data_IF_649970527699
#
_entry.id   IF_649970527699
#
_cell.length_a   1.000
_cell.length_b   1.000
_cell.length_c   1.000
_cell.angle_alpha   90.00
_cell.angle_beta   90.00
_cell.angle_gamma   90.00
#
_symmetry.space_group_name_H-M   'P 1'
#
loop_
_entity.id
_entity.type
_entity.pdbx_description
1 polymer ?
#
# COMPACT_ATOMS: atom_id res chain seq x y z
N UNK A 1 -33.24 34.97 -23.03
CA UNK A 1 -33.18 33.66 -23.57
C UNK A 1 -31.65 33.46 -23.97
N UNK A 2 -30.43 34.21 -24.49
CA UNK A 2 -29.22 34.43 -24.73
C UNK A 2 -28.44 33.90 -23.39
N UNK A 3 -28.82 34.55 -22.11
CA UNK A 3 -28.06 33.97 -20.94
C UNK A 3 -28.61 32.32 -20.60
N UNK A 4 -29.73 32.11 -21.42
CA UNK A 4 -29.74 30.28 -20.64
C UNK A 4 -28.51 29.43 -21.26
N UNK A 5 -28.26 29.93 -22.64
CA UNK A 5 -26.85 29.15 -23.52
C UNK A 5 -25.50 29.44 -22.90
N UNK A 6 -25.07 30.61 -22.25
CA UNK A 6 -24.27 30.88 -21.79
C UNK A 6 -24.29 30.21 -20.45
N UNK A 7 -25.09 30.21 -19.77
CA UNK A 7 -25.41 29.13 -17.71
C UNK A 7 -25.13 27.96 -18.11
N UNK A 8 -25.60 27.73 -19.72
CA UNK A 8 -25.75 25.72 -19.97
C UNK A 8 -24.29 25.77 -19.73
N UNK A 9 -23.34 26.65 -20.57
CA UNK A 9 -21.76 26.37 -21.00
C UNK A 9 -21.12 26.10 -19.47
N UNK A 10 -21.54 26.94 -18.51
CA UNK A 10 -20.83 27.02 -17.49
C UNK A 10 -21.18 25.79 -16.68
N UNK A 11 -22.59 25.36 -16.61
CA UNK A 11 -22.31 24.30 -15.61
C UNK A 11 -22.33 23.10 -16.12
N UNK A 12 -22.19 22.93 -17.74
CA UNK A 12 -21.22 21.63 -18.22
C UNK A 12 -19.78 21.69 -18.15
N UNK A 13 -19.00 23.00 -18.14
CA UNK A 13 -17.97 23.07 -17.38
C UNK A 13 -17.79 22.74 -15.87
N UNK A 14 -18.51 23.11 -14.85
CA UNK A 14 -18.67 22.76 -13.70
C UNK A 14 -18.39 20.91 -13.60
N UNK A 15 -19.86 20.61 -14.22
CA UNK A 15 -19.57 19.01 -14.28
C UNK A 15 -18.30 18.54 -14.71
N UNK A 16 -17.78 18.56 -15.19
CA UNK A 16 -16.62 18.49 -16.30
C UNK A 16 -15.47 18.60 -15.59
N UNK A 17 -15.28 19.70 -14.52
CA UNK A 17 -14.53 19.41 -13.47
C UNK A 17 -14.70 18.47 -12.37
N UNK A 18 -15.80 18.47 -11.83
CA UNK A 18 -16.25 17.56 -10.81
C UNK A 18 -16.18 15.94 -11.31
N UNK A 19 -16.21 15.87 -12.58
CA UNK A 19 -16.00 14.60 -13.18
C UNK A 19 -14.62 14.18 -13.21
N UNK A 20 -13.74 14.87 -13.38
CA UNK A 20 -11.85 14.80 -13.32
C UNK A 20 -11.78 14.74 -11.75
N UNK A 21 -12.31 15.70 -11.24
CA UNK A 21 -12.27 15.00 -9.45
C UNK A 21 -12.25 13.86 -9.26
N UNK A 22 -13.60 13.33 -9.46
CA UNK A 22 -13.75 12.23 -8.63
C UNK A 22 -12.95 10.88 -9.30
N UNK A 23 -12.94 11.37 -10.47
CA UNK A 23 -12.14 10.02 -11.23
C UNK A 23 -10.90 10.00 -10.55
N UNK A 24 -9.76 11.50 -10.50
CA UNK A 24 -8.36 11.66 -9.42
C UNK A 24 -8.52 10.82 -8.10
N UNK A 25 -9.29 11.47 -7.53
CA UNK A 25 -10.34 10.72 -6.28
C UNK A 25 -10.13 9.00 -5.96
N UNK A 26 -10.45 8.21 -7.30
CA UNK A 26 -11.03 7.25 -7.12
C UNK A 26 -9.06 6.70 -7.45
N UNK A 27 -8.48 6.93 -8.26
CA UNK A 27 -7.42 6.04 -8.53
C UNK A 27 -6.22 6.35 -7.66
N UNK A 28 -6.59 7.78 -6.77
CA UNK A 28 -5.75 7.68 -5.66
C UNK A 28 -6.05 6.77 -4.50
N UNK A 29 -7.96 5.97 -4.37
CA UNK A 29 -8.17 4.96 -3.31
C UNK A 29 -7.17 3.96 -3.83
N UNK A 30 -7.38 3.79 -5.29
CA UNK A 30 -6.66 2.39 -6.00
C UNK A 30 -5.29 2.22 -5.49
N UNK A 31 -4.63 3.17 -5.35
CA UNK A 31 -3.30 3.19 -5.25
C UNK A 31 -3.07 3.19 -3.45
N UNK A 32 -3.70 2.99 -2.79
CA UNK A 32 -3.84 2.49 -1.05
C UNK A 32 -3.52 0.82 -0.97
N UNK A 33 -4.13 0.48 -2.41
CA UNK A 33 -3.52 -1.09 -2.06
C UNK A 33 -2.60 -1.83 -2.51
N UNK A 34 -1.79 -1.07 -1.92
CA UNK A 34 0.22 -1.34 -2.44
C UNK A 34 0.48 -2.56 -1.69
N UNK A 35 1.60 -3.56 -2.29
CA UNK A 35 1.91 -4.30 -1.39
C UNK A 35 3.41 -4.14 -2.10
N UNK A 36 4.18 -4.92 -0.70
CA UNK A 36 5.42 -5.43 -0.90
C UNK A 36 5.69 -6.42 -1.01
N UNK A 37 6.66 -6.85 -1.61
CA UNK A 37 7.41 -8.36 -1.30
C UNK A 37 8.82 -8.12 -0.74
N UNK A 38 8.72 -9.57 -0.01
CA UNK A 38 10.30 -9.55 0.47
C UNK A 38 10.74 -10.68 1.07
N UNK A 39 11.74 -11.50 1.54
CA UNK A 39 12.23 -12.59 2.19
C UNK A 39 12.43 -11.96 4.10
N UNK A 40 11.74 -12.87 4.92
CA UNK A 40 11.73 -12.84 6.10
C UNK A 40 13.40 -13.02 5.88
N UNK A 41 14.30 -12.18 7.11
CA UNK A 41 15.62 -12.34 7.39
C UNK A 41 15.75 -12.33 8.52
N UNK A 42 14.70 -12.23 9.71
CA UNK A 42 14.51 -12.29 11.30
C UNK A 42 12.81 -12.41 11.51
N UNK A 43 12.82 -13.35 12.62
CA UNK A 43 11.73 -13.49 13.69
C UNK A 43 11.36 -13.78 14.79
N UNK A 44 11.11 -12.41 15.43
CA UNK A 44 11.06 -12.90 17.09
C UNK A 44 9.90 -13.81 17.80
N UNK A 45 8.76 -14.14 16.55
CA UNK A 45 7.96 -14.26 17.36
C UNK A 45 6.17 -13.35 17.28
N UNK A 46 6.90 -11.57 17.52
CA UNK A 46 6.34 -10.31 17.84
C UNK A 46 6.66 -9.42 16.85
N UNK A 47 7.60 -9.74 15.95
CA UNK A 47 7.92 -8.70 15.07
C UNK A 47 8.76 -10.08 13.84
N UNK A 48 9.08 -8.96 12.99
CA UNK A 48 9.62 -9.84 11.54
C UNK A 48 10.64 -8.85 10.88
N UNK A 49 11.94 -9.03 10.71
CA UNK A 49 12.70 -8.10 9.61
C UNK A 49 12.28 -8.55 7.87
N UNK A 50 11.96 -7.80 7.69
CA UNK A 50 11.91 -8.37 5.76
C UNK A 50 12.75 -7.39 5.02
N UNK A 51 13.66 -8.26 4.52
CA UNK A 51 14.36 -7.42 2.94
C UNK A 51 13.59 -7.50 1.99
N UNK A 52 13.50 -6.36 1.15
CA UNK A 52 12.65 -5.81 0.33
C UNK A 52 13.44 -6.35 -0.96
N UNK A 53 12.28 -6.78 -1.88
CA UNK A 53 12.31 -7.05 -3.13
C UNK A 53 12.93 -5.77 -3.96
N UNK A 54 14.02 -5.47 -4.95
CA UNK A 54 14.24 -4.45 -5.64
C UNK A 54 13.37 -3.84 -6.33
N UNK A 55 12.05 -4.64 -6.54
CA UNK A 55 11.02 -3.37 -7.35
C UNK A 55 10.52 -2.53 -6.40
N UNK A 56 10.34 -2.53 -5.25
CA UNK A 56 9.72 -1.79 -4.29
C UNK A 56 10.41 -1.16 -3.30
N UNK A 57 11.73 -0.38 -3.50
CA UNK A 57 12.83 -0.03 -3.08
C UNK A 57 11.95 1.62 -2.83
N UNK A 58 11.60 1.67 -3.83
CA UNK A 58 10.94 3.10 -3.67
C UNK A 58 9.86 3.57 -2.69
N UNK A 59 9.53 2.21 -2.10
CA UNK A 59 8.48 2.31 -0.89
C UNK A 59 8.71 2.71 0.24
N UNK A 60 9.38 2.41 0.51
CA UNK A 60 9.99 2.19 2.14
C UNK A 60 11.44 2.22 2.08
N UNK A 61 12.25 1.95 0.87
CA UNK A 61 13.93 2.71 1.22
C UNK A 61 14.59 1.91 -0.05
N UNK A 62 15.74 1.68 0.16
CA UNK A 62 16.71 1.85 -1.28
C UNK A 62 16.84 -0.11 -1.31
N UNK A 63 17.20 -0.62 -2.77
CA UNK A 63 17.19 -1.81 -3.04
C UNK A 63 18.21 -2.43 -2.01
N UNK A 64 17.32 -3.51 -1.37
CA UNK A 64 18.34 -4.10 -0.60
C UNK A 64 18.35 -3.98 0.95
N UNK A 65 17.42 -2.41 1.05
CA UNK A 65 17.00 -2.25 2.30
C UNK A 65 16.06 -3.60 3.40
N UNK A 66 16.18 -3.52 4.57
CA UNK A 66 15.32 -4.11 5.48
C UNK A 66 14.24 -3.46 5.82
N UNK A 67 13.28 -3.50 6.79
CA UNK A 67 12.35 -2.94 7.28
C UNK A 67 11.69 -3.98 8.54
N UNK A 68 11.33 -3.09 9.76
CA UNK A 68 11.26 -4.27 10.49
C UNK A 68 9.19 -3.92 10.79
N UNK A 69 8.64 -5.09 11.00
CA UNK A 69 7.72 -5.09 11.20
C UNK A 69 6.80 -5.68 11.97
N UNK A 70 6.09 -5.32 13.24
CA UNK A 70 5.46 -5.82 14.21
C UNK A 70 4.50 -6.00 14.50
N UNK A 71 3.94 -6.60 15.64
CA UNK A 71 2.52 -7.68 15.38
C UNK A 71 1.57 -6.68 15.04
N UNK A 72 1.67 -5.22 16.04
CA UNK A 72 0.75 -4.37 16.49
C UNK A 72 0.48 -3.24 15.16
N UNK A 73 1.24 -3.79 13.94
CA UNK A 73 0.84 -3.10 12.87
C UNK A 73 0.20 -3.48 11.36
N UNK A 74 -0.38 -5.04 11.80
CA UNK A 74 -0.54 -6.25 11.39
C UNK A 74 -2.14 -6.70 11.49
N UNK A 75 -2.92 -6.55 10.93
CA UNK A 75 -4.14 -7.38 11.16
C UNK A 75 -4.30 -8.36 12.28
N UNK A 76 -4.76 -8.76 12.70
CA UNK A 76 -4.93 -9.30 14.21
C UNK A 76 -5.43 -11.19 13.09
N UNK A 77 -5.35 -11.23 12.10
CA UNK A 77 -5.87 -12.27 11.63
C UNK A 77 -4.67 -13.05 11.08
N UNK A 78 -3.54 -12.12 11.55
CA UNK A 78 -1.89 -12.82 10.80
C UNK A 78 -1.23 -12.63 11.98
N UNK A 79 -0.94 -13.66 12.15
CA UNK A 79 0.38 -13.59 13.42
C UNK A 79 1.92 -14.10 12.78
N UNK A 80 2.49 -13.16 13.13
CA UNK A 80 4.17 -13.08 12.33
C UNK A 80 5.38 -14.30 12.83
N UNK A 81 4.88 -14.70 13.90
CA UNK A 81 5.08 -16.35 14.14
C UNK A 81 5.27 -17.42 13.11
N UNK A 82 4.21 -17.27 12.31
CA UNK A 82 3.88 -18.27 11.20
C UNK A 82 4.60 -18.10 10.18
N UNK A 83 5.27 -16.98 10.35
CA UNK A 83 6.48 -16.64 8.71
C UNK A 83 7.82 -16.81 9.08
N UNK A 84 8.29 -17.81 9.02
CA UNK A 84 9.76 -18.13 9.25
C UNK A 84 10.99 -17.54 8.32
N UNK A 85 12.00 -17.63 8.89
CA UNK A 85 13.23 -17.14 8.19
C UNK A 85 13.81 -17.68 7.04
N UNK A 86 13.44 -17.01 6.02
CA UNK A 86 13.28 -17.60 4.34
C UNK A 86 12.36 -17.73 3.78
N UNK A 87 11.06 -17.47 4.62
CA UNK A 87 9.96 -17.18 3.84
C UNK A 87 9.90 -16.27 2.90
N UNK A 88 9.18 -16.16 1.66
CA UNK A 88 8.78 -14.84 0.50
C UNK A 88 7.45 -14.67 1.16
N UNK A 89 6.81 -13.29 1.29
CA UNK A 89 5.82 -12.82 1.72
C UNK A 89 5.67 -11.66 0.91
N UNK A 90 4.50 -11.84 0.89
CA UNK A 90 3.66 -10.31 0.02
C UNK A 90 2.88 -9.64 1.41
N UNK A 91 3.02 -8.53 1.40
CA UNK A 91 2.51 -7.66 2.65
C UNK A 91 1.57 -6.65 1.80
N UNK A 92 0.22 -6.31 2.30
CA UNK A 92 -0.76 -5.58 1.34
C UNK A 92 -1.10 -4.24 2.98
N UNK A 93 -0.80 -3.45 2.45
CA UNK A 93 -1.12 -2.39 3.27
C UNK A 93 -1.58 -0.82 2.75
N UNK A 94 -1.66 -0.24 3.82
CA UNK A 94 -2.30 1.05 3.71
C UNK A 94 -1.85 2.45 4.08
N UNK A 95 -0.63 2.13 4.46
CA UNK A 95 0.49 3.61 4.96
C UNK A 95 1.81 2.96 4.89
N UNK A 96 2.48 3.97 5.17
CA UNK A 96 3.94 4.44 4.78
C UNK A 96 3.95 5.18 5.88
N UNK A 97 4.65 4.69 7.41
CA UNK A 97 5.06 5.71 8.15
C UNK A 97 6.40 6.82 7.24
N UNK A 98 6.12 8.32 7.42
CA UNK A 98 6.79 8.42 6.97
C UNK A 98 8.53 9.13 8.00
N UNK A 99 8.09 8.71 9.16
CA UNK A 99 9.59 8.94 9.83
C UNK A 99 10.51 7.37 9.72
N UNK A 100 9.82 6.91 9.84
CA UNK A 100 10.53 5.34 10.06
C UNK A 100 10.77 4.65 9.30
N UNK A 101 10.03 4.31 7.40
CA UNK A 101 10.65 3.78 6.49
C UNK A 101 9.85 2.48 6.86
N UNK A 102 8.89 2.59 7.34
CA UNK A 102 8.43 1.18 7.53
C UNK A 102 6.36 1.20 7.43
N UNK A 103 6.20 -0.19 6.83
CA UNK A 103 4.51 -0.19 6.52
C UNK A 103 3.40 0.36 7.83
N UNK A 104 2.45 0.59 7.50
CA UNK A 104 1.25 0.62 8.17
C UNK A 104 0.41 0.57 8.15
N UNK A 105 -0.69 -0.29 8.81
CA UNK A 105 -1.56 -1.04 8.82
C UNK A 105 -1.81 -1.92 7.40
N UNK A 106 -1.10 -3.07 7.87
CA UNK A 106 -0.78 -4.43 7.13
C UNK A 106 -1.74 -5.28 7.04
N UNK A 107 -2.64 -5.35 6.14
CA UNK A 107 -4.36 -6.04 6.32
C UNK A 107 -4.03 -7.69 5.79
N UNK A 108 -2.99 -8.08 5.07
CA UNK A 108 -3.01 -9.22 4.75
C UNK A 108 -1.90 -9.52 4.04
N UNK A 109 -1.08 -10.55 4.24
CA UNK A 109 0.22 -11.10 4.33
C UNK A 109 0.33 -12.56 3.36
N UNK A 110 0.49 -12.92 2.32
CA UNK A 110 0.36 -14.07 1.29
C UNK A 110 2.00 -14.12 1.44
N UNK A 111 1.95 -16.21 1.54
CA UNK A 111 3.19 -16.42 1.09
C UNK A 111 3.40 -16.64 -0.41
N UNK A 112 4.64 -15.79 -1.12
CA UNK A 112 4.52 -16.22 -2.22
C UNK A 112 4.52 -17.66 -3.07
N UNK A 113 5.03 -18.37 -2.29
CA UNK A 113 4.76 -19.90 -3.00
C UNK A 113 3.44 -20.68 -3.00
N UNK A 114 2.59 -19.49 -2.14
CA UNK A 114 0.91 -20.18 -2.08
C UNK A 114 0.16 -18.97 -3.68
N UNK A 115 0.72 -18.12 -4.13
CA UNK A 115 0.26 -17.11 -5.06
C UNK A 115 0.28 -17.49 -6.49
N UNK A 116 1.22 -18.81 -6.87
CA UNK A 116 1.53 -19.61 -7.90
C UNK A 116 0.74 -20.30 -8.14
#
# INVERSE_FOLDING_TARGET
>A
MKHRKDDWHIVLAVMAVVGILLFTLGQGQEARNDYVEGTVTENTGSSITLRLDPAYDEVVGKVGDTIEIRQDQVNDRFDLADYPVGEGIRLLYVGVDPAGKTLEHIHSIYRLSELN
#
